data_IF_429069523722
#
_entry.id   IF_429069523722
#
_cell.length_a   1.000
_cell.length_b   1.000
_cell.length_c   1.000
_cell.angle_alpha   90.00
_cell.angle_beta   90.00
_cell.angle_gamma   90.00
#
_symmetry.space_group_name_H-M   'P 1'
#
loop_
_entity.id
_entity.type
_entity.pdbx_description
1 polymer ?
#
# COMPACT_ATOMS: atom_id res chain seq x y z
N UNK A 1 -2.00 1.78 -5.46
CA UNK A 1 -1.90 2.60 -4.29
C UNK A 1 -3.02 3.55 -3.85
N UNK A 2 -2.88 4.85 -4.76
CA UNK A 2 -4.09 5.99 -4.38
C UNK A 2 -5.48 4.80 -4.90
N UNK A 3 -5.27 4.37 -5.66
CA UNK A 3 -7.08 3.80 -5.36
C UNK A 3 -7.42 3.19 -4.59
N UNK A 4 -7.13 2.44 -4.22
CA UNK A 4 -7.24 1.95 -2.56
C UNK A 4 -7.52 3.11 -1.69
N UNK A 5 -6.52 3.65 -1.33
CA UNK A 5 -7.25 4.68 -0.42
C UNK A 5 -8.49 5.64 -0.65
N UNK A 6 -8.50 5.85 -2.22
CA UNK A 6 -9.51 6.28 -2.25
C UNK A 6 -10.97 5.34 -2.13
N UNK A 7 -11.24 4.02 -2.49
CA UNK A 7 -12.10 3.29 -2.14
C UNK A 7 -12.46 2.50 -0.74
N UNK A 8 -11.39 2.81 0.04
CA UNK A 8 -11.24 2.89 1.38
C UNK A 8 -11.17 4.08 2.36
N UNK A 9 -11.37 5.03 1.71
CA UNK A 9 -12.25 6.39 1.94
C UNK A 9 -13.95 5.96 2.41
N UNK A 10 -14.68 5.44 1.55
CA UNK A 10 -15.47 4.96 1.45
C UNK A 10 -16.93 6.25 1.76
N UNK A 11 -17.89 6.50 2.73
CA UNK A 11 -18.73 7.84 2.67
C UNK A 11 -17.69 8.86 3.34
N UNK A 12 -18.13 9.79 3.27
CA UNK A 12 -17.60 11.36 3.71
C UNK A 12 -17.74 11.67 4.93
N UNK A 13 -18.22 10.57 6.30
CA UNK A 13 -18.65 10.99 7.36
C UNK A 13 -18.18 10.09 8.33
N UNK A 14 -16.59 9.33 7.25
CA UNK A 14 -15.48 8.63 8.45
C UNK A 14 -14.33 8.86 8.14
N UNK A 15 -13.55 9.05 8.98
CA UNK A 15 -11.86 9.48 8.18
C UNK A 15 -11.53 7.85 8.68
N UNK A 16 -10.81 8.23 7.37
CA UNK A 16 -9.47 7.31 7.90
C UNK A 16 -8.48 7.73 7.72
N UNK A 17 -6.84 6.97 8.83
CA UNK A 17 -5.38 6.98 8.53
C UNK A 17 -4.91 5.87 7.70
N UNK A 18 -4.43 6.81 6.70
CA UNK A 18 -3.23 6.02 6.01
C UNK A 18 -1.77 6.55 6.24
N UNK A 19 -0.95 5.64 6.59
CA UNK A 19 0.39 5.51 6.49
C UNK A 19 0.87 4.99 5.45
N UNK A 20 1.79 6.04 4.12
CA UNK A 20 2.25 5.14 3.44
C UNK A 20 3.86 5.35 3.88
N UNK A 21 4.55 3.87 3.75
CA UNK A 21 5.40 3.65 3.55
C UNK A 21 6.22 3.59 2.63
N UNK A 22 7.60 4.43 2.55
CA UNK A 22 8.69 3.95 1.91
C UNK A 22 9.73 3.06 2.51
N UNK A 23 9.50 1.80 1.53
CA UNK A 23 10.68 0.76 2.53
C UNK A 23 11.45 0.34 0.96
N UNK A 24 13.03 1.40 1.68
CA UNK A 24 13.88 0.92 0.92
C UNK A 24 15.10 0.19 1.39
N UNK A 25 15.77 -0.81 0.17
CA UNK A 25 16.56 -1.36 0.61
C UNK A 25 17.93 -1.01 0.74
N UNK A 26 18.51 -1.13 2.05
CA UNK A 26 20.10 -0.82 2.34
C UNK A 26 21.02 -2.40 1.97
N UNK A 27 21.47 -1.87 1.05
CA UNK A 27 22.26 -2.95 0.13
C UNK A 27 23.99 -2.03 0.02
N UNK A 28 25.25 -2.54 -0.24
CA UNK A 28 26.59 -1.87 -0.30
C UNK A 28 26.67 -0.75 -1.44
N UNK A 29 25.51 -0.80 -2.54
CA UNK A 29 24.90 0.60 -2.93
C UNK A 29 24.02 1.39 -2.45
N UNK A 30 24.09 1.79 -1.75
CA UNK A 30 23.15 2.26 -0.73
C UNK A 30 23.35 2.70 1.09
N UNK A 31 24.29 2.25 0.68
CA UNK A 31 25.03 2.31 2.47
C UNK A 31 25.59 3.32 2.73
N UNK A 32 24.51 4.79 2.91
CA UNK A 32 25.05 5.97 3.79
C UNK A 32 23.88 5.94 4.91
N UNK A 33 24.47 6.10 6.06
CA UNK A 33 23.75 6.24 7.04
C UNK A 33 23.00 7.70 7.85
N UNK A 34 21.65 8.04 7.80
CA UNK A 34 21.64 9.06 8.05
C UNK A 34 21.24 9.41 9.16
N UNK A 35 22.13 10.90 9.62
CA UNK A 35 21.89 11.13 11.12
C UNK A 35 21.16 12.09 11.11
N UNK A 36 20.22 12.35 12.03
CA UNK A 36 19.33 12.96 12.57
C UNK A 36 19.98 14.78 12.42
N UNK A 37 19.27 15.59 11.35
CA UNK A 37 19.57 16.89 11.44
C UNK A 37 19.45 17.45 13.04
N UNK A 38 20.83 17.76 13.51
CA UNK A 38 20.87 19.04 14.32
C UNK A 38 22.26 20.10 13.76
N UNK A 39 22.20 20.79 13.47
CA UNK A 39 22.37 22.43 12.83
C UNK A 39 23.61 22.55 11.49
N UNK A 40 23.01 22.77 10.35
CA UNK A 40 23.65 24.07 9.92
C UNK A 40 25.11 23.88 9.36
N UNK A 41 25.11 22.58 9.00
CA UNK A 41 26.61 22.68 7.74
C UNK A 41 26.22 22.05 7.01
N UNK A 42 26.68 22.60 5.65
CA UNK A 42 26.23 21.93 4.06
C UNK A 42 27.88 21.20 3.55
N UNK A 43 27.84 19.76 4.13
CA UNK A 43 28.74 19.18 3.01
C UNK A 43 28.09 17.71 2.77
N UNK A 44 28.29 18.09 1.40
CA UNK A 44 27.23 16.57 0.58
C UNK A 44 27.67 14.95 0.84
N UNK A 45 26.71 14.76 1.49
CA UNK A 45 26.69 13.02 1.48
C UNK A 45 25.77 13.13 -0.32
N UNK A 46 25.89 13.36 -1.42
CA UNK A 46 25.75 13.07 -2.36
C UNK A 46 25.79 10.87 -2.90
N UNK A 47 24.73 10.49 -2.55
CA UNK A 47 24.22 9.82 -4.02
C UNK A 47 23.20 8.83 -3.43
N UNK A 48 22.33 9.21 -2.90
CA UNK A 48 21.14 8.37 -3.06
C UNK A 48 20.80 7.96 -4.40
N UNK A 49 20.30 6.96 -4.89
CA UNK A 49 20.15 6.19 -6.79
C UNK A 49 18.89 7.59 -6.53
N UNK A 50 19.82 7.87 -7.84
CA UNK A 50 18.41 9.78 -8.30
C UNK A 50 17.77 9.12 -8.66
N UNK A 51 17.43 8.04 -9.29
CA UNK A 51 16.60 7.30 -10.11
C UNK A 51 15.25 6.19 -8.87
N UNK A 52 15.80 6.45 -7.70
CA UNK A 52 14.99 6.34 -6.39
C UNK A 52 14.33 7.83 -5.62
N UNK A 53 15.42 8.70 -5.32
CA UNK A 53 14.72 9.86 -5.38
C UNK A 53 14.16 10.83 -6.33
N UNK A 54 14.16 10.72 -7.61
CA UNK A 54 12.74 11.14 -8.58
C UNK A 54 11.64 10.32 -8.28
N UNK A 55 11.74 9.31 -8.26
CA UNK A 55 10.45 7.94 -7.90
C UNK A 55 9.93 8.63 -7.03
N UNK A 56 10.73 8.80 -6.09
CA UNK A 56 10.18 8.87 -4.39
C UNK A 56 8.90 10.80 -4.40
N UNK A 57 9.84 11.21 -5.30
CA UNK A 57 9.13 12.93 -5.42
C UNK A 57 7.84 12.59 -6.01
N UNK A 58 8.03 11.69 -7.43
CA UNK A 58 6.74 11.54 -8.18
C UNK A 58 5.94 10.91 -7.36
N UNK A 59 5.91 10.08 -6.38
CA UNK A 59 4.87 9.09 -5.73
C UNK A 59 4.34 10.28 -4.28
N UNK A 60 5.32 11.42 -4.40
CA UNK A 60 4.78 12.76 -3.18
C UNK A 60 4.01 13.05 -3.89
N UNK A 61 4.26 13.94 -4.98
CA UNK A 61 3.37 14.93 -5.34
C UNK A 61 2.40 14.22 -6.17
N UNK A 62 2.19 12.97 -6.62
CA UNK A 62 0.72 12.36 -6.91
C UNK A 62 -0.03 12.04 -6.20
N UNK A 63 0.46 12.06 -4.29
CA UNK A 63 -0.27 11.44 -3.30
C UNK A 63 -0.62 13.09 -2.94
N UNK A 64 0.06 14.00 -2.74
CA UNK A 64 -0.53 15.30 -2.59
C UNK A 64 -1.44 15.73 -3.54
N UNK A 65 -1.31 15.59 -4.66
CA UNK A 65 -2.71 16.13 -5.66
C UNK A 65 -3.64 15.67 -5.22
N UNK A 66 -3.87 14.19 -5.19
CA UNK A 66 -4.76 13.46 -4.80
C UNK A 66 -5.31 13.81 -3.39
N UNK A 67 -4.72 13.94 -2.40
CA UNK A 67 -5.11 14.67 -1.17
C UNK A 67 -5.77 16.26 -1.48
N UNK A 68 -5.24 16.69 -2.07
CA UNK A 68 -5.66 18.11 -2.12
C UNK A 68 -6.99 18.20 -3.09
N UNK A 69 -6.88 17.48 -3.53
CA UNK A 69 -8.26 17.54 -4.67
C UNK A 69 -9.48 16.55 -4.38
N UNK A 70 -9.27 15.27 -3.81
CA UNK A 70 -10.21 14.14 -3.58
C UNK A 70 -10.17 13.39 -1.85
N UNK A 71 -9.02 14.35 -1.19
CA UNK A 71 -8.93 13.65 -0.05
C UNK A 71 -9.48 14.01 1.09
N UNK A 72 -10.82 14.49 1.07
CA UNK A 72 -11.71 15.00 2.45
C UNK A 72 -12.25 13.09 2.75
N UNK A 73 -11.68 13.06 3.66
CA UNK A 73 -12.21 11.71 4.36
C UNK A 73 -10.62 11.00 4.89
N UNK A 74 -9.48 11.35 4.52
CA UNK A 74 -8.11 10.32 4.07
C UNK A 74 -7.46 11.69 5.32
N UNK A 75 -6.34 11.22 6.23
CA UNK A 75 -5.48 11.83 6.74
C UNK A 75 -4.30 10.72 6.55
N UNK A 76 -3.31 11.73 5.46
CA UNK A 76 -2.09 10.95 4.84
C UNK A 76 -0.28 11.19 5.11
N UNK A 77 -0.20 10.38 6.43
CA UNK A 77 1.48 10.49 6.87
C UNK A 77 2.16 9.36 5.66
N UNK A 78 3.13 10.18 5.38
CA UNK A 78 4.24 9.60 4.70
C UNK A 78 5.71 8.91 6.10
N UNK A 79 5.87 8.21 5.63
CA UNK A 79 6.96 7.14 6.37
C UNK A 79 7.89 6.62 5.13
N UNK A 80 9.46 6.99 5.94
CA UNK A 80 10.52 6.47 5.20
C UNK A 80 10.83 5.19 6.37
N UNK A 81 11.61 4.16 5.79
CA UNK A 81 12.42 2.80 6.43
C UNK A 81 13.32 2.67 5.44
N UNK A 82 14.46 2.26 5.92
CA UNK A 82 15.76 2.28 5.46
C UNK A 82 15.96 0.74 5.85
N UNK A 83 16.28 -0.86 5.13
CA UNK A 83 16.40 -1.61 5.61
C UNK A 83 17.10 -2.63 4.92
N UNK A 84 17.41 -3.89 5.19
CA UNK A 84 17.98 -4.80 4.31
C UNK A 84 16.57 -6.00 4.23
N UNK A 85 16.47 -6.65 3.02
CA UNK A 85 15.38 -7.85 3.21
C UNK A 85 15.32 -8.96 4.42
N UNK A 86 16.50 -8.75 5.18
CA UNK A 86 16.74 -10.02 6.40
C UNK A 86 15.26 -9.24 7.11
N UNK A 87 16.03 -7.71 7.34
CA UNK A 87 15.09 -6.90 8.88
C UNK A 87 13.46 -6.60 8.37
N UNK A 88 13.00 -6.14 7.45
CA UNK A 88 12.12 -5.52 6.63
C UNK A 88 10.79 -5.58 7.31
N UNK A 89 10.56 -6.92 7.45
CA UNK A 89 9.60 -7.50 7.80
C UNK A 89 9.18 -6.92 9.56
N UNK A 90 10.58 -6.93 10.20
CA UNK A 90 10.39 -6.44 11.48
C UNK A 90 10.10 -5.19 11.80
N UNK A 91 10.92 -4.22 10.69
CA UNK A 91 10.39 -2.51 10.99
C UNK A 91 8.97 -3.06 10.34
N UNK A 92 8.01 -2.97 9.65
CA UNK A 92 6.86 -3.22 8.96
C UNK A 92 6.01 -3.55 10.51
N UNK A 93 6.31 -4.69 10.99
CA UNK A 93 5.25 -4.93 12.38
C UNK A 93 5.57 -3.90 13.58
N UNK A 94 7.14 -3.17 13.33
CA UNK A 94 7.48 -2.46 14.60
C UNK A 94 6.45 -1.14 14.28
N UNK A 95 6.31 -0.74 13.33
CA UNK A 95 5.79 0.42 12.51
C UNK A 95 4.38 0.27 12.47
N UNK A 96 4.09 -0.94 12.12
CA UNK A 96 2.80 -1.11 12.46
C UNK A 96 1.87 -1.07 13.61
N UNK A 97 2.53 -1.11 14.56
CA UNK A 97 2.35 -1.36 16.25
C UNK A 97 2.21 0.23 16.47
N UNK A 98 3.81 0.82 16.07
CA UNK A 98 3.90 2.68 16.67
C UNK A 98 2.58 3.26 16.28
N UNK A 99 2.06 3.04 14.97
CA UNK A 99 0.86 3.81 14.41
C UNK A 99 -0.13 3.40 15.40
N UNK A 100 -0.28 2.57 15.64
CA UNK A 100 -1.76 0.80 16.12
C UNK A 100 -2.24 0.86 14.73
N UNK A 101 -1.62 0.55 13.55
CA UNK A 101 -2.32 0.07 12.59
C UNK A 101 -3.26 -1.06 12.22
N UNK A 102 -4.57 -0.98 12.15
CA UNK A 102 -5.40 -2.02 11.82
C UNK A 102 -5.57 -2.97 10.87
N UNK A 103 -4.89 -2.48 9.27
CA UNK A 103 -4.72 -3.27 8.68
C UNK A 103 -3.54 -2.75 7.60
N UNK A 104 -2.13 -3.61 7.62
CA UNK A 104 -1.05 -3.67 6.53
C UNK A 104 -1.39 -4.23 5.39
N UNK A 105 -1.46 -3.29 4.47
CA UNK A 105 -1.39 -4.02 2.97
C UNK A 105 0.10 -3.76 2.00
N UNK A 106 0.54 -4.90 2.00
CA UNK A 106 1.77 -5.29 1.20
C UNK A 106 1.71 -5.29 -0.50
N UNK A 107 2.69 -4.74 -0.59
CA UNK A 107 2.90 -5.27 -2.63
C UNK A 107 2.96 -6.86 -2.56
N UNK A 108 2.07 -7.00 -3.67
CA UNK A 108 2.42 -8.67 -3.73
C UNK A 108 4.11 -9.40 -4.87
N UNK A 109 4.44 -10.22 -4.68
CA UNK A 109 6.11 -10.47 -4.95
C UNK A 109 6.30 -10.70 -6.30
N UNK A 110 4.85 -10.14 -7.42
CA UNK A 110 5.50 -10.11 -9.15
C UNK A 110 4.45 -9.17 -9.15
N UNK A 111 4.87 -8.57 -10.57
CA UNK A 111 4.10 -7.69 -11.28
C UNK A 111 3.86 -8.60 -12.88
N UNK A 112 2.40 -7.90 -12.78
CA UNK A 112 1.72 -8.51 -14.40
C UNK A 112 2.49 -7.85 -15.19
N UNK A 113 3.17 -8.26 -16.35
CA UNK A 113 3.41 -7.76 -17.68
C UNK A 113 2.38 -6.81 -18.63
N UNK A 114 2.99 -6.41 -19.25
CA UNK A 114 2.04 -6.32 -20.59
C UNK A 114 1.16 -6.57 -21.17
N UNK A 115 1.87 -7.81 -21.41
CA UNK A 115 1.55 -9.40 -22.29
C UNK A 115 0.58 -10.20 -21.14
N UNK A 116 0.05 -9.58 -20.15
CA UNK A 116 -0.42 -10.04 -19.18
C UNK A 116 -0.05 -11.40 -18.45
N UNK A 117 1.49 -11.80 -18.65
CA UNK A 117 1.89 -12.80 -17.90
C UNK A 117 2.51 -12.45 -16.75
N UNK A 118 2.77 -12.82 -15.46
CA UNK A 118 3.91 -12.62 -14.01
C UNK A 118 5.08 -12.48 -14.56
N UNK A 119 5.82 -11.73 -13.97
CA UNK A 119 7.22 -11.72 -13.85
C UNK A 119 7.93 -12.51 -13.16
N UNK A 120 9.10 -12.48 -12.97
CA UNK A 120 10.03 -13.50 -12.38
C UNK A 120 9.61 -12.95 -10.50
N UNK A 121 9.99 -14.44 -9.83
CA UNK A 121 9.40 -14.17 -8.61
C UNK A 121 10.57 -13.00 -7.83
N UNK A 122 9.87 -12.10 -7.01
CA UNK A 122 11.13 -11.35 -6.27
C UNK A 122 11.40 -11.45 -5.08
N UNK A 123 12.40 -12.44 -5.09
CA UNK A 123 12.68 -13.21 -3.69
C UNK A 123 12.53 -12.82 -2.38
N UNK A 124 13.59 -11.42 -2.29
CA UNK A 124 13.08 -10.31 -1.08
C UNK A 124 11.81 -10.40 -0.63
N UNK A 125 10.96 -9.74 -1.31
CA UNK A 125 9.23 -9.10 -0.84
C UNK A 125 8.75 -10.53 -0.76
N UNK A 126 9.21 -11.81 -1.38
CA UNK A 126 8.15 -12.67 -0.71
C UNK A 126 8.47 -13.50 0.82
N UNK A 127 9.90 -13.39 1.12
CA UNK A 127 10.49 -13.78 2.21
C UNK A 127 9.67 -12.82 3.26
N UNK A 128 10.01 -11.32 2.93
CA UNK A 128 9.41 -10.18 3.34
C UNK A 128 7.69 -10.77 3.92
N UNK A 129 6.99 -11.02 2.74
CA UNK A 129 5.41 -11.08 2.76
C UNK A 129 5.19 -12.09 4.09
N UNK A 130 5.95 -13.20 3.88
CA UNK A 130 6.03 -14.60 4.27
C UNK A 130 6.04 -14.04 6.31
N UNK A 131 7.07 -13.06 6.27
CA UNK A 131 7.50 -13.37 7.76
C UNK A 131 6.26 -12.24 8.08
N UNK A 132 6.18 -11.00 7.36
CA UNK A 132 5.17 -10.08 7.89
C UNK A 132 3.37 -11.22 8.12
N UNK A 133 2.93 -11.72 7.44
CA UNK A 133 1.75 -12.40 7.58
C UNK A 133 1.92 -13.57 8.93
N UNK A 134 3.21 -13.77 9.08
CA UNK A 134 3.15 -14.19 10.74
C UNK A 134 3.45 -14.16 11.53
N UNK A 135 3.47 -12.31 12.06
CA UNK A 135 4.11 -11.97 12.70
C UNK A 135 3.86 -10.10 12.67
N UNK A 136 2.78 -9.83 12.28
CA UNK A 136 2.11 -8.39 12.35
C UNK A 136 1.41 -8.68 13.24
N UNK A 137 1.37 -7.23 14.37
CA UNK A 137 0.35 -7.21 15.52
C UNK A 137 -1.28 -6.79 14.86
N UNK A 138 -1.40 -6.58 13.61
CA UNK A 138 -2.52 -6.06 12.81
C UNK A 138 -3.03 -7.27 11.06
N UNK A 139 -4.50 -7.16 11.17
CA UNK A 139 -4.16 -7.96 9.87
C UNK A 139 -4.10 -7.13 8.53
N UNK A 140 -3.38 -8.16 7.78
CA UNK A 140 -2.81 -8.23 6.70
C UNK A 140 -3.18 -8.89 5.63
N UNK A 141 -3.19 -7.61 4.13
CA UNK A 141 -3.43 -7.85 3.28
C UNK A 141 -2.26 -7.77 2.11
N UNK A 142 -2.69 -8.43 0.99
CA UNK A 142 -1.42 -8.68 0.34
C UNK A 142 -1.86 -8.09 -1.55
N UNK A 143 -1.78 -6.93 -1.33
CA UNK A 143 -2.08 -6.37 -2.84
C UNK A 143 -1.23 -6.90 -3.79
N UNK A 144 -2.47 -7.52 -5.32
CA UNK A 144 -2.18 -8.44 -6.15
C UNK A 144 -2.22 -7.17 -7.32
N UNK A 145 -2.19 -5.91 -7.98
CA UNK A 145 -2.15 -5.42 -9.04
C UNK A 145 -2.65 -6.26 -10.27
N UNK A 146 -3.18 -6.22 -10.85
CA UNK A 146 -3.91 -6.70 -12.30
C UNK A 146 -3.86 -5.49 -13.45
N UNK A 147 -3.52 -4.37 -12.95
CA UNK A 147 -4.18 -3.17 -13.70
C UNK A 147 -4.95 -2.33 -13.15
N UNK A 148 -5.27 -1.78 -11.63
CA UNK A 148 -6.49 -1.41 -11.49
C UNK A 148 -6.92 0.02 -12.06
N UNK A 149 -5.51 0.37 -12.07
CA UNK A 149 -5.15 1.79 -12.46
C UNK A 149 -5.38 1.98 -13.71
N UNK A 150 -5.47 0.84 -14.69
CA UNK A 150 -6.06 1.25 -15.97
C UNK A 150 -7.08 1.18 -16.64
N UNK A 151 -8.14 1.01 -15.26
CA UNK A 151 -9.59 0.43 -15.65
C UNK A 151 -10.45 1.62 -15.62
N UNK A 152 -9.78 2.39 -14.72
CA UNK A 152 -10.46 4.58 -14.36
C UNK A 152 -9.90 4.82 -15.73
N UNK A 153 -8.76 4.82 -16.45
CA UNK A 153 -8.48 5.87 -17.53
C UNK A 153 -9.51 5.51 -19.08
N UNK A 154 -9.73 4.58 -19.02
CA UNK A 154 -10.80 4.03 -20.10
C UNK A 154 -11.80 4.19 -20.09
N UNK A 155 -12.73 4.49 -18.66
CA UNK A 155 -14.64 4.45 -18.63
C UNK A 155 -14.42 6.49 -19.10
N UNK A 156 -14.90 6.83 -20.02
CA UNK A 156 -15.83 7.60 -20.47
C UNK A 156 -17.12 8.04 -19.82
N UNK A 157 -17.93 9.22 -20.05
CA UNK A 157 -18.82 10.17 -19.21
C UNK A 157 -19.82 9.21 -18.12
N UNK A 158 -20.09 7.89 -18.19
CA UNK A 158 -21.01 7.46 -17.65
C UNK A 158 -20.51 6.38 -16.31
N UNK A 159 -21.64 6.56 -15.35
CA UNK A 159 -21.19 6.16 -14.07
C UNK A 159 -20.96 4.79 -13.92
N UNK A 160 -19.25 4.17 -14.13
CA UNK A 160 -18.82 2.96 -14.35
C UNK A 160 -18.36 2.57 -13.14
N UNK A 161 -19.31 2.36 -12.13
CA UNK A 161 -19.31 1.63 -10.92
C UNK A 161 -17.77 0.78 -11.08
N UNK A 162 -17.41 0.35 -10.16
CA UNK A 162 -16.20 -0.69 -10.02
C UNK A 162 -16.69 -1.73 -9.09
N UNK A 163 -16.95 -2.57 -9.44
CA UNK A 163 -17.17 -4.09 -9.23
C UNK A 163 -16.15 -4.53 -8.39
N UNK A 164 -16.16 -4.86 -7.05
CA UNK A 164 -15.73 -5.44 -6.08
C UNK A 164 -16.49 -7.02 -5.73
N UNK A 165 -15.89 -7.89 -5.59
CA UNK A 165 -16.31 -9.13 -5.49
C UNK A 165 -15.35 -9.86 -3.96
N UNK A 166 -15.99 -10.13 -2.63
CA UNK A 166 -15.23 -10.94 -1.87
C UNK A 166 -15.87 -12.04 -1.60
N UNK A 167 -14.97 -13.33 -1.49
CA UNK A 167 -15.23 -14.69 -1.02
C UNK A 167 -14.77 -14.84 0.41
N UNK A 168 -16.06 -15.55 0.66
CA UNK A 168 -16.66 -15.94 2.30
C UNK A 168 -16.83 -17.49 2.06
N UNK A 169 -15.86 -17.97 3.01
CA UNK A 169 -15.80 -19.36 3.47
C UNK A 169 -16.32 -19.81 4.55
N UNK A 170 -16.02 -18.79 5.71
CA UNK A 170 -16.08 -19.31 7.03
C UNK A 170 -15.33 -18.93 8.15
N UNK A 171 -13.58 -18.84 7.75
CA UNK A 171 -12.81 -17.96 8.57
C UNK A 171 -12.59 -17.16 8.86
N UNK A 172 -11.31 -17.20 10.11
CA UNK A 172 -11.06 -15.92 10.75
C UNK A 172 -10.63 -14.47 9.64
N UNK A 173 -10.05 -15.04 9.04
CA UNK A 173 -9.58 -14.47 7.77
C UNK A 173 -10.48 -13.80 6.87
N UNK A 174 -11.77 -14.74 6.41
CA UNK A 174 -12.38 -14.32 5.63
C UNK A 174 -13.94 -13.17 6.05
N UNK A 175 -13.82 -13.05 7.37
CA UNK A 175 -14.47 -11.96 8.27
C UNK A 175 -13.67 -10.70 8.31
N UNK A 176 -12.57 -10.75 8.18
CA UNK A 176 -11.28 -9.22 8.09
C UNK A 176 -11.50 -8.96 6.77
N UNK A 177 -11.65 -9.80 5.85
CA UNK A 177 -11.85 -9.47 4.19
C UNK A 177 -13.64 -8.78 4.00
N UNK A 178 -14.54 -9.35 4.70
CA UNK A 178 -15.36 -8.66 4.26
C UNK A 178 -15.67 -7.35 5.28
N UNK A 179 -15.09 -7.53 6.38
CA UNK A 179 -15.54 -6.51 6.86
C UNK A 179 -14.39 -5.09 6.28
N UNK A 180 -13.47 -5.55 5.67
CA UNK A 180 -12.81 -4.40 4.62
C UNK A 180 -13.69 -4.29 3.34
N UNK A 181 -14.03 -5.29 2.77
CA UNK A 181 -14.95 -5.23 1.77
C UNK A 181 -16.61 -4.20 1.98
N UNK A 182 -16.85 -4.38 2.69
CA UNK A 182 -18.30 -3.73 3.43
C UNK A 182 -17.82 -2.21 3.60
N UNK A 183 -16.73 -1.36 4.31
CA UNK A 183 -15.76 -0.60 4.09
C UNK A 183 -15.81 0.45 2.55
N UNK A 184 -15.38 -0.57 1.70
CA UNK A 184 -14.97 -0.55 0.61
C UNK A 184 -16.58 -0.15 -0.25
N UNK A 185 -17.39 -0.80 0.28
CA UNK A 185 -18.58 -0.70 -0.55
C UNK A 185 -19.15 1.13 -0.12
N UNK A 186 -18.61 0.84 1.02
CA UNK A 186 -19.28 2.64 1.44
C UNK A 186 -19.41 3.66 0.20
N UNK A 187 -18.09 3.57 -0.46
CA UNK A 187 -17.89 4.52 -1.74
C UNK A 187 -18.69 4.03 -3.14
N UNK A 188 -19.18 5.98 -3.35
CA UNK A 188 -20.56 5.48 -3.61
C UNK A 188 -20.01 4.87 -5.49
N UNK A 189 -18.83 4.92 -6.14
CA UNK A 189 -18.06 4.43 -7.23
C UNK A 189 -18.13 2.78 -6.90
N UNK A 190 -18.65 2.13 -6.47
CA UNK A 190 -18.36 0.61 -5.80
C UNK A 190 -19.35 0.01 -5.60
N UNK A 191 -19.62 -1.05 -6.42
CA UNK A 191 -20.88 -2.01 -6.24
C UNK A 191 -19.60 -3.41 -5.27
N UNK A 192 -20.72 -3.82 -4.27
CA UNK A 192 -19.63 -5.05 -3.82
C UNK A 192 -20.59 -6.07 -4.20
N UNK A 193 -20.18 -7.42 -4.49
CA UNK A 193 -20.72 -8.91 -4.52
C UNK A 193 -19.77 -9.70 -3.52
N UNK A 194 -20.41 -10.40 -2.40
CA UNK A 194 -20.38 -10.99 -1.66
C UNK A 194 -20.69 -12.63 -1.81
N UNK A 195 -19.64 -13.11 -2.49
CA UNK A 195 -19.88 -15.07 -2.38
C UNK A 195 -19.59 -15.73 -1.32
N UNK A 196 -20.65 -16.68 -1.08
CA UNK A 196 -20.13 -17.48 0.20
C UNK A 196 -20.60 -18.94 0.03
N UNK A 197 -19.60 -19.09 0.00
CA UNK A 197 -19.29 -20.74 -0.17
C UNK A 197 -19.99 -21.38 1.06
N UNK A 198 -20.84 -22.89 1.01
CA UNK A 198 -21.27 -23.29 2.31
C UNK A 198 -20.66 -24.71 1.64
N UNK A 199 -20.06 -25.41 2.80
CA UNK A 199 -19.86 -26.76 3.08
C UNK A 199 -20.87 -27.45 3.36
#
# INVERSE_FOLDING_TARGET
MINIMEFSRGNKATRIGVYVTDMIEINDCNSTIFVPEVDGSLENATMADESVVSLREQITNAILSYVEESGKGINVQRLLAISTFANMHQDLCNLAEAVQASLLILPFHRNQRPDGRMDGVKHGFRYVNRKVLRQAPCSVGVLVDRGLGRIQKRSAPTAAYIEVAVVFIGGKDDREALYYASRVAQHPGINLTAVRFLE
#
